data_IF_397177008499
#
_entry.id   IF_397177008499
#
_cell.length_a   1.000
_cell.length_b   1.000
_cell.length_c   1.000
_cell.angle_alpha   90.00
_cell.angle_beta   90.00
_cell.angle_gamma   90.00
#
_symmetry.space_group_name_H-M   'P 1'
#
loop_
_entity.id
_entity.type
_entity.pdbx_description
1 polymer ?
#
# COMPACT_ATOMS: atom_id res chain seq x y z
N UNK A 1 49.99 -30.10 18.66
CA UNK A 1 50.35 -31.12 18.23
C UNK A 1 50.15 -32.46 19.09
N UNK A 2 49.26 -33.00 18.99
CA UNK A 2 48.47 -34.21 19.72
C UNK A 2 48.04 -34.05 21.42
N UNK A 3 47.19 -34.43 21.71
CA UNK A 3 46.73 -35.85 21.23
C UNK A 3 45.51 -35.65 21.78
N UNK A 4 44.65 -36.81 20.62
CA UNK A 4 43.20 -37.18 20.66
C UNK A 4 43.60 -38.26 21.20
N UNK A 5 42.28 -38.52 22.58
CA UNK A 5 41.38 -40.01 22.97
C UNK A 5 40.40 -40.42 22.92
N UNK A 6 39.74 -41.44 22.06
CA UNK A 6 39.00 -42.37 22.52
C UNK A 6 37.78 -42.17 22.39
N UNK A 7 37.22 -43.11 21.22
CA UNK A 7 35.81 -43.53 21.46
C UNK A 7 35.21 -44.60 22.07
N UNK A 8 34.00 -44.26 22.87
CA UNK A 8 33.45 -45.44 23.67
C UNK A 8 32.10 -45.92 23.30
N UNK A 9 32.52 -47.05 22.78
CA UNK A 9 31.50 -48.02 22.82
C UNK A 9 30.03 -47.76 22.63
N UNK A 10 29.14 -48.48 21.70
CA UNK A 10 27.91 -49.23 21.61
C UNK A 10 27.07 -49.78 22.64
N UNK A 11 26.21 -48.68 22.76
CA UNK A 11 25.21 -49.19 23.34
C UNK A 11 23.86 -49.67 22.80
N UNK A 12 23.84 -51.35 21.90
CA UNK A 12 22.81 -52.03 21.84
C UNK A 12 21.86 -51.65 23.16
N UNK A 13 20.79 -50.78 23.03
CA UNK A 13 19.55 -50.52 23.61
C UNK A 13 18.71 -51.57 23.47
N UNK A 14 18.49 -52.53 24.09
CA UNK A 14 17.44 -53.62 23.99
C UNK A 14 16.04 -52.86 24.75
N UNK A 15 15.89 -51.88 24.05
CA UNK A 15 14.27 -51.40 24.15
C UNK A 15 13.53 -51.69 23.33
N UNK A 16 12.39 -52.57 23.06
CA UNK A 16 11.14 -52.96 23.73
C UNK A 16 10.52 -52.77 22.85
N UNK A 17 9.92 -53.09 22.28
CA UNK A 17 8.56 -53.49 21.56
C UNK A 17 7.10 -52.62 21.99
N UNK A 18 7.05 -51.49 21.95
CA UNK A 18 6.02 -50.89 22.39
C UNK A 18 4.64 -51.42 21.27
N UNK A 19 3.63 -51.95 21.92
CA UNK A 19 2.50 -52.15 21.21
C UNK A 19 1.42 -51.12 20.66
N UNK A 20 1.45 -50.93 19.27
CA UNK A 20 0.54 -50.16 18.48
C UNK A 20 -0.89 -50.26 18.63
N UNK A 21 -0.96 -50.08 19.53
CA UNK A 21 -2.67 -49.70 19.97
C UNK A 21 -3.11 -48.70 20.85
N UNK A 22 -2.87 -47.58 20.65
CA UNK A 22 -3.87 -46.17 20.81
C UNK A 22 -3.85 -45.45 20.75
N UNK A 23 -4.06 -45.26 18.87
CA UNK A 23 -4.87 -44.40 18.03
C UNK A 23 -6.52 -44.55 18.68
N UNK A 24 -6.95 -43.54 18.84
CA UNK A 24 -7.98 -43.45 19.43
C UNK A 24 -8.85 -42.09 20.05
N UNK A 25 -9.25 -41.34 18.82
CA UNK A 25 -10.04 -40.07 19.13
C UNK A 25 -9.52 -38.87 20.03
N UNK A 26 -9.15 -38.20 19.44
CA UNK A 26 -9.55 -36.50 19.42
C UNK A 26 -9.22 -36.23 17.96
N UNK A 27 -10.12 -35.82 17.58
CA UNK A 27 -10.01 -35.29 16.36
C UNK A 27 -11.96 -34.89 15.60
N UNK A 28 -12.20 -33.79 16.53
CA UNK A 28 -13.61 -33.10 16.10
C UNK A 28 -13.34 -31.41 17.18
N UNK A 29 -12.57 -30.68 16.60
CA UNK A 29 -12.71 -29.17 16.37
C UNK A 29 -11.68 -28.19 16.11
N UNK A 30 -11.02 -28.50 15.08
CA UNK A 30 -10.16 -27.52 13.93
C UNK A 30 -11.41 -26.38 13.83
N UNK A 31 -11.25 -25.27 13.84
CA UNK A 31 -12.58 -24.15 13.18
C UNK A 31 -11.70 -24.27 11.34
N UNK A 32 -12.57 -24.46 10.94
CA UNK A 32 -11.97 -24.23 9.10
C UNK A 32 -11.21 -23.12 9.19
N UNK A 33 -10.32 -23.21 7.86
CA UNK A 33 -9.70 -22.04 7.59
C UNK A 33 -10.52 -21.35 7.05
N UNK A 34 -10.81 -20.02 7.39
CA UNK A 34 -11.32 -18.82 7.02
C UNK A 34 -11.13 -18.26 5.48
N UNK A 35 -11.93 -18.45 4.28
CA UNK A 35 -11.55 -18.49 3.18
C UNK A 35 -10.69 -16.86 2.98
N UNK A 36 -9.42 -17.11 2.15
CA UNK A 36 -8.50 -16.22 2.30
C UNK A 36 -9.16 -14.85 1.51
N UNK A 37 -9.92 -13.86 1.83
CA UNK A 37 -10.17 -12.85 1.38
C UNK A 37 -9.30 -12.60 0.19
N UNK A 38 -10.29 -12.75 -1.30
CA UNK A 38 -9.54 -12.34 -2.57
C UNK A 38 -9.28 -11.01 -2.83
N UNK A 39 -7.80 -10.64 -2.91
CA UNK A 39 -7.34 -9.26 -2.70
C UNK A 39 -7.98 -8.17 -4.11
N UNK A 40 -8.51 -7.43 -3.69
CA UNK A 40 -9.20 -6.22 -4.66
C UNK A 40 -8.11 -6.59 -6.11
N UNK A 41 -8.67 -6.41 -7.01
CA UNK A 41 -7.96 -6.40 -8.70
C UNK A 41 -7.95 -5.01 -8.60
N UNK A 42 -6.44 -4.38 -8.94
CA UNK A 42 -6.21 -3.36 -9.41
C UNK A 42 -7.25 -2.58 -9.78
N UNK A 43 -8.05 -1.91 -9.20
CA UNK A 43 -8.91 -0.71 -10.79
C UNK A 43 -10.15 -1.81 -10.53
N UNK A 44 -10.51 -2.13 -9.41
CA UNK A 44 -11.61 -2.60 -8.93
C UNK A 44 -12.73 -1.17 -7.66
N UNK A 45 -11.62 -0.51 -7.17
CA UNK A 45 -12.02 0.70 -6.45
C UNK A 45 -12.94 1.57 -7.22
N UNK A 46 -14.23 2.28 -6.40
CA UNK A 46 -14.97 3.29 -6.98
C UNK A 46 -14.16 4.54 -7.55
N UNK A 47 -14.17 5.48 -8.23
CA UNK A 47 -13.40 6.66 -9.11
C UNK A 47 -13.89 7.61 -7.53
N UNK A 48 -13.08 8.12 -6.77
CA UNK A 48 -12.81 8.77 -6.18
C UNK A 48 -11.92 9.87 -6.56
N UNK A 49 -12.69 11.16 -6.89
CA UNK A 49 -12.12 12.31 -7.34
C UNK A 49 -10.97 13.34 -6.90
N UNK A 50 -11.48 12.89 -5.14
CA UNK A 50 -9.92 13.91 -3.92
C UNK A 50 -8.46 13.04 -4.30
N UNK A 51 -8.85 11.47 -5.20
CA UNK A 51 -7.66 10.77 -5.12
C UNK A 51 -7.30 10.66 -6.11
N UNK A 52 -7.00 12.34 -7.34
CA UNK A 52 -6.46 12.40 -8.65
C UNK A 52 -5.67 13.42 -8.47
N UNK A 53 -4.24 13.26 -8.48
CA UNK A 53 -3.28 14.24 -8.76
C UNK A 53 -2.80 14.86 -10.41
N UNK A 54 -3.04 16.36 -10.64
CA UNK A 54 -2.98 16.84 -11.50
C UNK A 54 -1.38 17.61 -11.43
N UNK A 55 -0.87 17.46 -12.84
CA UNK A 55 0.12 17.89 -13.01
C UNK A 55 0.17 19.16 -14.40
N UNK A 56 1.10 20.11 -13.56
CA UNK A 56 1.29 21.22 -14.72
C UNK A 56 2.27 20.91 -15.76
N UNK A 57 2.05 20.85 -17.21
CA UNK A 57 2.77 20.24 -18.30
C UNK A 57 3.46 21.77 -19.27
N UNK A 58 3.33 22.54 -18.32
CA UNK A 58 3.99 24.43 -19.00
C UNK A 58 5.18 23.95 -19.41
N UNK A 59 5.66 24.35 -20.35
CA UNK A 59 7.03 23.78 -21.03
C UNK A 59 8.19 24.94 -20.11
N UNK A 60 8.02 26.17 -19.54
CA UNK A 60 8.84 26.63 -18.43
C UNK A 60 8.74 26.80 -17.17
N UNK A 61 8.01 25.28 -16.98
CA UNK A 61 7.25 25.33 -14.99
C UNK A 61 8.07 24.31 -14.62
N UNK A 62 8.68 24.99 -13.31
CA UNK A 62 8.73 23.45 -12.11
C UNK A 62 7.66 22.29 -12.31
N UNK A 63 7.69 21.40 -11.82
CA UNK A 63 6.80 20.30 -12.05
C UNK A 63 5.97 20.56 -10.99
N UNK A 64 4.75 21.43 -10.84
CA UNK A 64 3.48 21.48 -9.94
C UNK A 64 2.82 20.25 -10.09
N UNK A 65 2.45 19.87 -8.68
CA UNK A 65 1.34 18.76 -8.71
C UNK A 65 0.34 18.97 -7.73
N UNK A 66 -1.10 19.02 -8.24
CA UNK A 66 -1.90 19.48 -6.71
C UNK A 66 -2.57 18.22 -6.86
N UNK A 67 -2.30 17.78 -5.38
CA UNK A 67 -3.56 16.93 -4.87
C UNK A 67 -5.17 17.56 -4.00
N UNK A 68 -5.83 17.20 -4.18
CA UNK A 68 -6.95 17.16 -4.10
C UNK A 68 -7.05 17.38 -2.39
N UNK A 69 -6.40 16.13 -1.94
CA UNK A 69 -6.02 15.74 -0.87
C UNK A 69 -5.26 16.96 0.26
N UNK A 70 -4.87 17.72 -0.41
CA UNK A 70 -4.10 18.60 0.40
C UNK A 70 -4.72 20.21 -0.16
N UNK A 71 -5.34 20.14 -1.31
CA UNK A 71 -5.34 21.42 -1.50
C UNK A 71 -4.28 22.36 -2.58
N UNK A 72 -4.79 24.08 -1.90
CA UNK A 72 -3.70 24.56 -2.16
C UNK A 72 -4.01 26.11 -1.43
N UNK A 73 -3.47 25.87 -0.14
CA UNK A 73 -3.88 26.40 0.75
C UNK A 73 -3.36 27.85 1.12
N UNK A 74 -1.70 27.98 0.41
CA UNK A 74 -0.60 29.26 -0.19
C UNK A 74 -1.09 29.98 -1.20
N UNK A 75 -2.16 29.06 -1.85
CA UNK A 75 -2.48 30.08 -3.49
C UNK A 75 -3.68 30.55 -3.10
N UNK A 76 -4.02 31.95 -2.60
CA UNK A 76 -5.15 32.12 -2.51
C UNK A 76 -6.26 33.23 -3.83
N UNK A 77 -6.78 32.30 -4.43
CA UNK A 77 -7.44 32.46 -5.97
C UNK A 77 -8.89 32.80 -5.35
N UNK A 78 -9.40 34.52 -5.73
CA UNK A 78 -10.73 34.63 -5.02
C UNK A 78 -10.24 34.86 -3.78
N UNK A 79 -11.52 35.02 -2.86
CA UNK A 79 -11.85 35.22 -1.85
C UNK A 79 -11.52 34.54 -0.28
N UNK A 80 -10.55 33.49 -0.39
CA UNK A 80 -10.57 32.04 0.40
C UNK A 80 -9.14 31.04 -0.17
N UNK A 81 -8.45 30.87 0.71
CA UNK A 81 -7.41 29.49 0.05
C UNK A 81 -8.29 28.31 -0.24
N UNK A 82 -7.71 27.37 -1.12
CA UNK A 82 -8.31 26.42 -1.32
C UNK A 82 -7.75 25.65 -0.38
N UNK A 83 -9.14 25.07 -0.19
CA UNK A 83 -9.08 23.87 1.02
C UNK A 83 -8.49 22.33 0.70
N UNK A 84 -8.34 21.30 1.60
CA UNK A 84 -8.71 20.03 0.75
C UNK A 84 -9.67 19.29 1.16
N UNK A 85 -9.55 18.61 0.41
CA UNK A 85 -10.66 17.61 -0.36
C UNK A 85 -11.59 18.83 -1.62
N UNK A 86 -11.20 19.95 -1.98
CA UNK A 86 -11.11 20.49 -3.10
C UNK A 86 -11.04 19.62 -4.41
N UNK A 87 -11.45 18.78 -5.51
CA UNK A 87 -11.40 18.44 -6.67
C UNK A 87 -10.77 19.30 -7.43
N UNK A 88 -10.03 18.92 -8.75
CA UNK A 88 -9.28 19.80 -9.76
C UNK A 88 -10.26 20.46 -10.16
N UNK A 89 -11.77 19.79 -10.48
CA UNK A 89 -12.62 20.84 -11.61
C UNK A 89 -13.60 21.57 -10.96
N UNK A 90 -13.43 21.34 -9.68
CA UNK A 90 -14.18 22.51 -8.48
C UNK A 90 -13.06 23.55 -8.03
N UNK A 91 -12.14 23.68 -8.31
CA UNK A 91 -11.22 24.71 -8.76
C UNK A 91 -11.84 26.14 -9.24
N UNK A 92 -11.28 27.38 -8.98
CA UNK A 92 -12.06 28.58 -9.42
C UNK A 92 -11.32 28.44 -10.92
N UNK A 93 -12.11 29.10 -11.88
CA UNK A 93 -11.57 29.43 -13.73
C UNK A 93 -10.38 30.40 -13.93
N UNK A 94 -9.82 30.99 -12.46
CA UNK A 94 -8.91 31.98 -12.08
C UNK A 94 -8.01 31.66 -11.90
N UNK A 95 -8.09 30.05 -10.93
CA UNK A 95 -6.90 29.54 -10.68
C UNK A 95 -5.37 29.08 -11.53
N UNK A 96 -4.45 29.11 -10.72
CA UNK A 96 -3.05 29.97 -11.72
C UNK A 96 -2.05 28.65 -11.31
N UNK A 97 -1.66 27.69 -11.91
CA UNK A 97 -0.35 27.25 -11.43
C UNK A 97 0.61 28.26 -10.60
N UNK A 98 0.72 27.87 -8.70
CA UNK A 98 1.19 29.03 -8.54
C UNK A 98 3.11 29.02 -8.92
N UNK A 99 3.65 28.19 -9.44
CA UNK A 99 5.17 27.94 -10.01
C UNK A 99 4.83 28.57 -10.97
N UNK A 100 4.20 28.79 -12.08
CA UNK A 100 4.41 29.60 -13.37
C UNK A 100 3.40 30.49 -13.98
N UNK A 101 2.01 30.37 -12.74
CA UNK A 101 0.72 31.62 -13.53
C UNK A 101 0.16 30.78 -14.32
N UNK A 102 0.20 29.42 -15.13
CA UNK A 102 -0.46 28.66 -16.30
C UNK A 102 -1.72 28.14 -15.63
N UNK A 103 -2.63 28.42 -16.23
CA UNK A 103 -4.50 28.15 -16.23
C UNK A 103 -4.74 27.00 -15.99
N UNK A 104 -5.87 26.38 -15.36
CA UNK A 104 -6.14 25.12 -15.59
C UNK A 104 -6.05 23.97 -16.75
N UNK A 105 -6.07 24.66 -17.67
CA UNK A 105 -5.92 24.35 -19.04
C UNK A 105 -4.51 23.46 -19.42
N UNK A 106 -3.25 24.18 -18.92
CA UNK A 106 -1.92 23.30 -18.61
C UNK A 106 -1.89 21.91 -17.69
N UNK A 107 -2.83 21.29 -16.99
CA UNK A 107 -3.07 20.18 -16.27
C UNK A 107 -3.43 19.52 -16.75
N UNK A 108 -2.80 18.26 -16.76
CA UNK A 108 -3.23 16.92 -17.29
C UNK A 108 -3.23 15.73 -15.25
N UNK A 109 -4.24 15.17 -15.50
CA UNK A 109 -4.47 13.91 -15.08
C UNK A 109 -2.79 13.24 -14.67
N UNK A 110 -2.31 13.20 -13.35
CA UNK A 110 -1.03 12.68 -13.73
C UNK A 110 -1.81 11.05 -13.00
N UNK A 111 -0.99 9.70 -13.78
CA UNK A 111 -0.99 8.18 -13.74
C UNK A 111 -0.40 7.85 -12.75
N UNK A 112 0.55 8.11 -12.32
CA UNK A 112 1.50 7.61 -11.48
C UNK A 112 1.54 7.51 -10.17
N UNK A 113 0.45 8.14 -9.98
CA UNK A 113 0.42 8.35 -7.89
C UNK A 113 -0.62 7.55 -7.95
#
# INVERSE_FOLDING_TARGET
>A
MAPSPLSPTSRRGLLGRLPVALLGLAAAALPAPRPAAAKPRAGSAPYDPARQTWRCTYNECDPYYYMPSHGDPENIMGDHPIPAGTTFEDLPDDWRCPICGAGKIWFVKDRVA
#
